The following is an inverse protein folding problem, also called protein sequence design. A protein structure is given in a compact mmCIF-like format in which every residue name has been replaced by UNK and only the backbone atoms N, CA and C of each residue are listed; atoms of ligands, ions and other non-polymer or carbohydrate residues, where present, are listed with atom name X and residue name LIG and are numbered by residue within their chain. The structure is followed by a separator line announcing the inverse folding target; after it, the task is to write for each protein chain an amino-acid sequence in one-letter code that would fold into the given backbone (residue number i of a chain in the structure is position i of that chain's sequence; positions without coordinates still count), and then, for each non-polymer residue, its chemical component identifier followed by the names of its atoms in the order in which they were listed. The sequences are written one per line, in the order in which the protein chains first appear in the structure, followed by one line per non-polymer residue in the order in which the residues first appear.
data_IF_761849197850
#
_entry.id   IF_761849197850
#
_cell.length_a   1.000
_cell.length_b   1.000
_cell.length_c   1.000
_cell.angle_alpha   90.00
_cell.angle_beta   90.00
_cell.angle_gamma   90.00
#
_symmetry.space_group_name_H-M   'P 1'
#
loop_
_entity.id
_entity.type
_entity.pdbx_description
1 polymer ?
#
# COMPACT_ATOMS: atom_id res chain seq x y z
N UNK A 1 -7.91 1.01 22.88
CA UNK A 1 -6.62 1.77 23.51
C UNK A 1 -6.64 3.07 23.77
N UNK A 2 -6.10 4.03 24.19
CA UNK A 2 -6.28 5.44 24.26
C UNK A 2 -5.45 6.50 23.96
N UNK A 3 -4.52 5.91 23.27
CA UNK A 3 -3.38 6.52 22.24
C UNK A 3 -2.76 5.59 21.00
N UNK A 4 -1.84 6.33 19.78
CA UNK A 4 -1.96 5.65 18.86
C UNK A 4 -0.57 5.09 19.08
N UNK A 5 -0.16 3.86 19.14
CA UNK A 5 0.78 3.28 18.82
C UNK A 5 2.13 3.67 17.93
N UNK A 6 3.08 3.89 17.99
CA UNK A 6 3.80 4.16 16.82
C UNK A 6 5.35 3.33 17.10
N UNK A 7 6.09 2.51 16.03
CA UNK A 7 7.26 2.11 16.06
C UNK A 7 7.93 2.61 14.73
N UNK A 8 9.10 3.83 15.18
CA UNK A 8 10.50 4.18 14.08
C UNK A 8 11.16 3.28 13.82
N UNK A 9 11.71 2.98 12.77
CA UNK A 9 12.63 2.47 12.51
C UNK A 9 14.05 2.68 11.61
N UNK A 10 15.30 2.83 11.96
CA UNK A 10 15.96 3.24 11.09
C UNK A 10 17.40 2.69 10.81
N UNK A 11 17.28 2.20 9.73
CA UNK A 11 18.73 1.27 9.52
C UNK A 11 19.86 2.11 9.41
N UNK A 12 21.26 1.76 10.41
CA UNK A 12 21.73 2.62 10.95
C UNK A 12 23.39 1.76 10.77
N UNK A 13 23.00 0.53 10.51
CA UNK A 13 24.31 -0.48 10.45
C UNK A 13 25.00 -1.04 8.62
N UNK A 14 26.11 -0.43 8.73
CA UNK A 14 26.70 -0.62 7.33
C UNK A 14 26.57 -2.59 6.78
N UNK A 15 25.91 -2.86 5.50
CA UNK A 15 26.05 -4.28 5.22
C UNK A 15 25.39 -4.84 6.07
N UNK A 16 24.22 -4.73 6.38
CA UNK A 16 23.11 -5.96 6.83
C UNK A 16 21.60 -5.23 6.92
N UNK A 17 21.12 -6.38 6.38
CA UNK A 17 19.82 -6.43 6.37
C UNK A 17 18.90 -6.48 7.36
N UNK A 18 17.57 -5.25 7.28
CA UNK A 18 16.72 -5.25 8.20
C UNK A 18 15.40 -6.86 8.07
N UNK A 19 15.68 -7.51 9.14
CA UNK A 19 14.70 -7.99 9.49
C UNK A 19 13.80 -7.95 10.29
N UNK A 20 12.36 -7.86 10.40
CA UNK A 20 11.60 -7.87 11.90
C UNK A 20 10.21 -8.44 11.27
N UNK A 21 9.51 -8.77 12.40
CA UNK A 21 8.00 -9.31 12.75
C UNK A 21 7.48 -8.61 13.36
N UNK A 22 6.05 -8.04 13.39
CA UNK A 22 5.54 -7.47 13.93
C UNK A 22 3.68 -8.50 13.59
N UNK A 23 3.75 -8.70 15.19
CA UNK A 23 2.22 -9.17 15.51
C UNK A 23 1.22 -8.48 16.51
N UNK A 24 0.22 -7.67 16.01
CA UNK A 24 -0.57 -7.72 16.54
C UNK A 24 -2.25 -8.46 16.63
N UNK A 25 -2.79 -8.73 17.50
CA UNK A 25 -3.49 -9.35 17.94
C UNK A 25 -4.74 -8.57 18.97
N UNK A 26 -5.91 -7.92 18.14
CA UNK A 26 -7.05 -7.24 18.38
C UNK A 26 -8.00 -8.20 18.95
N UNK A 27 -8.61 -8.38 20.72
CA UNK A 27 -9.39 -9.41 21.31
C UNK A 27 -10.75 -8.68 21.09
N UNK A 28 -11.31 -9.25 21.70
CA UNK A 28 -12.89 -8.89 20.98
C UNK A 28 -13.27 -7.49 21.43
N UNK A 29 -14.20 -6.73 20.46
CA UNK A 29 -14.39 -5.37 20.96
C UNK A 29 -13.42 -4.07 20.76
N UNK A 30 -12.09 -4.52 20.55
CA UNK A 30 -10.86 -3.59 20.79
C UNK A 30 -10.63 -2.87 19.77
N UNK A 31 -10.08 -1.89 19.91
CA UNK A 31 -9.76 -0.78 19.16
C UNK A 31 -8.21 -0.27 19.03
N UNK A 32 -7.15 -0.77 18.16
CA UNK A 32 -5.84 -0.54 18.23
C UNK A 32 -5.91 0.37 16.68
N UNK A 33 -5.01 1.62 17.09
CA UNK A 33 -4.07 2.53 15.91
C UNK A 33 -2.82 2.26 15.45
N UNK A 34 -2.15 1.61 14.96
CA UNK A 34 -0.50 0.95 15.13
C UNK A 34 -0.13 2.24 13.43
N UNK A 35 1.62 2.79 14.00
CA UNK A 35 2.27 3.59 12.64
C UNK A 35 3.29 2.88 12.59
N UNK A 36 3.47 2.22 11.58
CA UNK A 36 5.51 2.38 11.51
C UNK A 36 5.86 3.43 10.40
N UNK A 37 6.88 3.65 11.02
CA UNK A 37 7.98 4.67 10.53
C UNK A 37 9.27 4.13 9.95
N UNK A 38 9.52 4.48 8.70
CA UNK A 38 10.93 3.93 8.74
C UNK A 38 11.47 4.48 7.72
N UNK A 39 12.97 5.25 8.01
CA UNK A 39 13.85 6.04 6.71
C UNK A 39 15.28 4.89 6.96
N UNK A 40 16.51 5.42 5.89
CA UNK A 40 17.27 5.43 6.10
C UNK A 40 18.66 6.44 5.62
N UNK A 41 19.58 6.07 5.86
CA UNK A 41 20.88 7.10 5.25
C UNK A 41 21.37 6.58 3.88
N UNK A 42 21.90 7.58 2.87
CA UNK A 42 22.02 7.62 1.58
C UNK A 42 23.31 5.94 1.25
N UNK A 43 23.36 4.96 0.57
CA UNK A 43 24.62 4.14 0.86
C UNK A 43 24.40 3.94 -0.80
N UNK A 44 25.64 3.22 -0.96
CA UNK A 44 25.83 3.16 -2.74
C UNK A 44 25.88 1.33 -2.55
N UNK A 45 25.39 0.38 -1.71
CA UNK A 45 25.56 -0.86 -1.79
C UNK A 45 23.64 -1.00 -1.84
N UNK A 46 23.51 -1.64 -2.12
CA UNK A 46 21.69 -2.37 -2.10
C UNK A 46 21.61 -2.63 -0.47
N UNK A 47 20.67 -2.31 -0.10
CA UNK A 47 20.37 -3.29 1.52
C UNK A 47 18.83 -3.34 0.99
N UNK A 48 18.84 -4.86 1.72
CA UNK A 48 17.38 -5.77 1.96
C UNK A 48 16.97 -4.76 3.02
N UNK A 49 15.23 -4.66 3.55
CA UNK A 49 14.33 -4.58 4.02
C UNK A 49 13.19 -5.81 3.89
N UNK A 50 13.18 -6.74 5.03
CA UNK A 50 12.36 -7.77 4.51
C UNK A 50 11.70 -7.79 6.00
N UNK A 51 10.58 -7.42 5.95
CA UNK A 51 9.63 -7.20 7.21
C UNK A 51 8.22 -8.35 6.68
N UNK A 52 7.50 -9.03 8.09
CA UNK A 52 6.82 -9.34 7.95
C UNK A 52 5.84 -8.84 9.31
N UNK A 53 4.56 -8.96 8.95
CA UNK A 53 3.13 -8.36 9.89
C UNK A 53 2.32 -8.87 9.62
N UNK A 54 1.69 -9.75 10.76
CA UNK A 54 0.49 -10.37 11.18
C UNK A 54 -0.22 -9.51 12.03
N UNK A 55 -1.49 -9.55 11.53
CA UNK A 55 -2.74 -8.96 12.07
C UNK A 55 -3.76 -9.90 12.54
N UNK A 56 -4.63 -9.90 14.01
CA UNK A 56 -5.75 -11.23 14.15
C UNK A 56 -6.72 -9.74 14.91
N UNK A 57 -7.79 -9.74 13.63
CA UNK A 57 -8.35 -8.84 14.57
C UNK A 57 -10.01 -9.98 14.95
N UNK A 58 -10.05 -9.98 15.78
CA UNK A 58 -11.42 -10.95 16.93
C UNK A 58 -12.71 -10.26 16.56
N UNK A 59 -13.58 -10.65 17.37
CA UNK A 59 -14.83 -10.43 17.00
C UNK A 59 -15.41 -8.78 17.61
N UNK A 60 -15.90 -7.71 16.61
CA UNK A 60 -16.14 -6.64 17.13
C UNK A 60 -14.61 -5.96 16.82
N UNK A 61 -13.39 -6.27 17.09
CA UNK A 61 -12.41 -5.46 16.59
C UNK A 61 -11.89 -5.08 15.57
N UNK A 62 -11.17 -4.05 15.74
CA UNK A 62 -10.81 -2.86 14.24
C UNK A 62 -9.00 -2.35 15.02
N UNK A 63 -8.52 -3.06 13.68
CA UNK A 63 -7.43 -2.46 13.52
C UNK A 63 -6.89 -1.67 12.37
N UNK A 64 -6.01 -0.41 12.91
CA UNK A 64 -5.67 0.26 11.61
C UNK A 64 -3.97 0.68 11.87
N UNK A 65 -3.64 0.30 10.88
CA UNK A 65 -2.30 0.33 10.25
C UNK A 65 -1.81 0.92 9.12
N UNK A 66 -1.14 1.92 9.92
CA UNK A 66 -0.77 2.83 9.29
C UNK A 66 0.68 2.68 8.69
N UNK A 67 1.70 2.98 7.30
CA UNK A 67 3.11 3.05 7.18
C UNK A 67 3.41 4.01 6.32
N UNK A 68 4.41 4.81 6.89
CA UNK A 68 5.13 6.16 6.14
C UNK A 68 6.54 5.76 6.35
N UNK A 69 6.95 5.20 4.51
CA UNK A 69 8.38 5.14 4.42
C UNK A 69 9.37 5.82 3.56
N UNK A 70 10.09 6.64 4.03
CA UNK A 70 10.66 7.29 3.32
C UNK A 70 12.33 6.84 3.27
N UNK A 71 12.86 5.78 2.17
CA UNK A 71 13.85 5.59 1.94
C UNK A 71 14.78 5.93 1.01
N UNK A 72 16.28 5.82 0.56
CA UNK A 72 17.02 6.22 -0.34
C UNK A 72 17.28 5.94 -1.31
N UNK A 73 16.55 6.28 -2.58
CA UNK A 73 16.41 5.46 -4.09
C UNK A 73 17.68 4.74 -4.61
N UNK A 74 18.45 5.00 -4.47
CA UNK A 74 19.86 5.19 -5.25
C UNK A 74 20.26 6.37 -6.02
N UNK A 75 21.56 6.27 -6.62
CA UNK A 75 21.81 7.14 -7.48
C UNK A 75 21.09 7.53 -8.60
N UNK A 76 21.89 8.60 -9.63
CA UNK A 76 21.21 8.53 -10.80
C UNK A 76 21.08 8.32 -11.83
N UNK A 77 21.84 7.10 -11.71
CA UNK A 77 22.48 5.38 -12.77
C UNK A 77 21.73 4.64 -11.67
N UNK A 78 20.56 4.32 -11.19
CA UNK A 78 20.41 3.56 -10.34
C UNK A 78 20.87 2.59 -9.86
N UNK A 79 22.09 2.82 -8.99
CA UNK A 79 22.96 2.21 -7.80
C UNK A 79 22.77 2.31 -6.70
N UNK A 80 22.65 1.57 -5.96
CA UNK A 80 22.57 1.26 -4.40
C UNK A 80 20.78 1.56 -4.50
N UNK A 81 20.37 2.16 -3.08
CA UNK A 81 19.15 2.08 -2.85
C UNK A 81 18.60 0.99 -2.02
N UNK A 82 17.43 0.80 -1.82
CA UNK A 82 16.61 -0.21 -0.63
C UNK A 82 15.28 -1.09 -1.70
N UNK A 83 15.87 -2.37 -1.40
CA UNK A 83 14.94 -3.62 -1.61
C UNK A 83 14.18 -3.74 -0.44
N UNK A 84 12.83 -3.06 -0.67
CA UNK A 84 11.81 -2.95 0.14
C UNK A 84 10.40 -4.74 0.32
N UNK A 85 11.47 -5.63 0.19
CA UNK A 85 9.94 -6.58 0.43
C UNK A 85 9.70 -7.28 0.95
N UNK A 86 8.67 -6.79 1.65
CA UNK A 86 8.05 -6.81 3.19
C UNK A 86 6.22 -8.09 2.94
N UNK A 87 5.93 -8.69 3.51
CA UNK A 87 4.99 -9.49 3.74
C UNK A 87 3.77 -9.23 4.85
N UNK A 88 2.48 -8.37 4.56
CA UNK A 88 2.04 -7.87 5.12
C UNK A 88 0.68 -8.65 5.41
N UNK A 89 0.50 -9.09 6.82
CA UNK A 89 -1.20 -10.22 6.34
C UNK A 89 -1.93 -9.82 7.47
N UNK A 90 -3.40 -9.58 7.46
CA UNK A 90 -4.20 -9.03 8.42
C UNK A 90 -5.67 -10.40 8.09
N UNK A 91 -6.12 -10.60 9.57
CA UNK A 91 -7.14 -12.02 9.44
C UNK A 91 -7.76 -11.10 9.89
N UNK A 92 -9.18 -10.67 9.43
CA UNK A 92 -10.17 -10.21 9.89
C UNK A 92 -11.24 -11.59 10.47
N UNK A 93 -10.73 -12.38 11.61
CA UNK A 93 -11.26 -13.69 11.89
C UNK A 93 -12.56 -13.58 12.62
N UNK A 94 -12.96 -12.75 13.09
CA UNK A 94 -13.89 -12.39 14.08
C UNK A 94 -15.36 -11.89 13.68
N UNK A 95 -16.37 -12.05 13.62
CA UNK A 95 -17.44 -11.44 13.29
C UNK A 95 -17.22 -9.99 13.44
N UNK A 96 -18.03 -9.11 12.14
CA UNK A 96 -17.68 -7.23 12.39
C UNK A 96 -16.63 -6.86 12.60
N UNK A 97 -15.42 -8.07 12.32
CA UNK A 97 -13.59 -7.45 12.72
C UNK A 97 -13.55 -6.20 11.57
N UNK A 98 -12.52 -5.60 11.44
CA UNK A 98 -12.24 -4.68 10.72
C UNK A 98 -10.45 -4.44 10.87
N UNK A 99 -10.14 -4.47 9.38
CA UNK A 99 -8.55 -3.93 9.12
C UNK A 99 -8.53 -2.72 8.27
N UNK A 100 -7.58 -2.30 8.24
CA UNK A 100 -7.46 -0.50 7.88
C UNK A 100 -6.02 -0.75 7.60
N UNK A 101 -5.51 -1.04 6.36
CA UNK A 101 -3.98 -0.62 5.82
C UNK A 101 -4.14 0.69 4.75
N UNK A 102 -3.11 1.61 5.51
CA UNK A 102 -2.99 2.83 5.04
C UNK A 102 -1.20 3.13 4.75
N UNK A 103 -0.96 3.44 3.77
CA UNK A 103 0.97 3.65 3.31
C UNK A 103 0.61 4.69 2.73
N UNK A 104 2.03 5.17 2.82
CA UNK A 104 2.59 6.06 2.04
C UNK A 104 4.27 5.87 1.61
N UNK A 105 4.44 5.47 0.32
CA UNK A 105 5.79 4.75 0.38
C UNK A 105 6.37 5.60 -0.55
N UNK A 106 7.76 5.88 -0.37
CA UNK A 106 8.67 6.93 -1.49
C UNK A 106 10.15 6.00 -1.13
N UNK A 107 11.31 6.10 -2.00
CA UNK A 107 12.35 6.12 -1.89
C UNK A 107 12.77 4.21 -1.72
N UNK A 108 12.59 3.67 -2.50
CA UNK A 108 13.23 2.87 -2.61
C UNK A 108 13.80 1.98 -3.81
N UNK A 109 14.24 1.49 -4.42
CA UNK A 109 15.26 1.29 -5.51
C UNK A 109 13.90 0.43 -5.82
N UNK A 110 13.95 -0.89 -5.67
CA UNK A 110 12.58 -2.03 -5.91
C UNK A 110 11.98 -2.09 -4.59
N UNK A 111 10.45 -2.00 -4.41
CA UNK A 111 9.24 -2.08 -3.63
C UNK A 111 8.78 -3.28 -3.81
N UNK A 112 8.39 -4.37 -3.25
CA UNK A 112 7.39 -5.69 -3.42
C UNK A 112 6.73 -5.97 -2.53
N UNK A 113 5.48 -5.63 -2.42
CA UNK A 113 4.59 -5.80 -1.56
C UNK A 113 3.51 -5.63 -1.76
N UNK A 114 2.55 -6.69 -0.87
CA UNK A 114 1.15 -7.10 -0.72
C UNK A 114 0.26 -7.24 0.46
N UNK A 115 0.20 -6.30 1.07
CA UNK A 115 -0.66 -6.00 2.21
C UNK A 115 -2.47 -6.81 1.87
N UNK A 116 -2.49 -7.43 2.92
CA UNK A 116 -3.71 -8.69 2.14
C UNK A 116 -4.35 -8.55 3.58
N UNK A 117 -6.28 -8.73 3.40
CA UNK A 117 -6.65 -9.05 4.31
C UNK A 117 -7.42 -10.24 4.05
N UNK A 118 -7.44 -11.53 5.10
CA UNK A 118 -8.66 -12.33 4.93
C UNK A 118 -9.72 -12.12 5.87
N UNK A 119 -10.62 -11.96 5.11
CA UNK A 119 -11.92 -11.50 5.56
C UNK A 119 -12.67 -12.87 5.88
N UNK A 120 -12.38 -13.45 6.78
CA UNK A 120 -13.31 -14.93 7.28
C UNK A 120 -14.13 -14.40 8.09
N UNK A 121 -14.27 -13.72 9.35
CA UNK A 121 -15.78 -13.49 10.04
C UNK A 121 -16.57 -13.22 9.33
N UNK A 122 -18.01 -13.46 9.16
CA UNK A 122 -19.03 -12.39 9.08
C UNK A 122 -18.98 -11.23 9.19
N UNK A 123 -19.81 -10.44 8.40
CA UNK A 123 -19.92 -9.01 8.46
C UNK A 123 -18.68 -8.25 8.57
N UNK A 124 -17.22 -8.87 8.11
CA UNK A 124 -16.12 -7.97 8.08
C UNK A 124 -15.24 -7.02 7.26
N UNK A 125 -14.94 -6.61 7.56
CA UNK A 125 -14.31 -5.32 6.57
C UNK A 125 -12.90 -4.87 6.12
N UNK A 126 -12.36 -5.13 5.59
CA UNK A 126 -10.89 -4.65 4.93
C UNK A 126 -10.86 -3.57 4.35
N UNK A 127 -9.93 -3.07 4.67
CA UNK A 127 -9.80 -1.60 3.81
C UNK A 127 -8.18 -1.17 3.37
N UNK A 128 -7.89 -0.71 2.56
CA UNK A 128 -6.53 -0.30 1.72
C UNK A 128 -6.91 0.76 1.66
N UNK A 129 -5.86 1.71 1.27
CA UNK A 129 -5.15 2.71 1.32
C UNK A 129 -3.57 3.23 0.81
N UNK A 130 -3.60 3.50 -0.13
CA UNK A 130 -2.07 3.75 -0.63
C UNK A 130 -1.43 4.57 -1.89
N UNK A 131 -0.63 5.41 -1.51
CA UNK A 131 0.29 6.27 -2.09
C UNK A 131 1.53 5.67 -2.33
N UNK A 132 1.82 5.40 -3.48
CA UNK A 132 3.23 5.04 -3.81
C UNK A 132 3.80 6.45 -4.95
N UNK A 133 4.95 6.58 -4.57
CA UNK A 133 6.00 7.59 -5.09
C UNK A 133 7.06 7.16 -5.89
N UNK A 134 7.15 7.00 -7.12
CA UNK A 134 8.42 6.47 -7.62
C UNK A 134 9.11 7.63 -8.73
N UNK A 135 10.34 7.83 -8.25
CA UNK A 135 11.31 8.88 -9.34
C UNK A 135 12.55 8.52 -9.43
N UNK A 136 13.21 8.95 -10.92
CA UNK A 136 14.40 8.05 -10.83
C UNK A 136 14.44 7.25 -11.89
N UNK A 137 15.26 5.88 -11.29
CA UNK A 137 14.85 4.74 -12.06
C UNK A 137 14.25 3.91 -10.96
N UNK A 138 13.64 4.13 -10.23
CA UNK A 138 12.50 3.22 -8.92
C UNK A 138 12.16 2.31 -9.87
N UNK A 139 12.00 1.10 -9.29
CA UNK A 139 10.54 0.24 -9.47
C UNK A 139 9.73 -0.15 -8.25
N UNK A 140 8.58 -0.05 -8.34
CA UNK A 140 7.40 -0.76 -7.44
C UNK A 140 6.71 -1.47 -8.16
N UNK A 141 6.58 -2.78 -7.66
CA UNK A 141 5.41 -3.91 -7.44
C UNK A 141 4.23 -3.68 -6.26
N UNK A 142 3.30 -3.10 -6.40
CA UNK A 142 2.65 -2.68 -5.47
C UNK A 142 1.17 -2.73 -5.14
N UNK A 143 0.22 -3.34 -3.80
CA UNK A 143 -0.98 -3.67 -4.32
C UNK A 143 -1.77 -3.91 -3.31
N UNK A 144 -3.06 -4.67 -2.88
CA UNK A 144 -3.43 -5.65 -2.10
C UNK A 144 -3.93 -6.81 -2.24
N UNK A 145 -4.37 -7.36 -1.56
CA UNK A 145 -4.83 -8.50 -2.12
C UNK A 145 -6.51 -9.17 -0.86
N UNK A 146 -7.56 -9.01 -1.23
CA UNK A 146 -8.78 -9.12 -0.40
C UNK A 146 -9.22 -10.42 -0.61
N UNK A 147 -9.60 -11.28 0.30
CA UNK A 147 -9.58 -12.39 0.33
C UNK A 147 -11.20 -12.40 1.13
N UNK A 148 -12.46 -12.69 0.15
CA UNK A 148 -13.66 -12.90 0.94
C UNK A 148 -14.02 -14.27 1.18
N UNK A 149 -14.41 -14.76 2.68
CA UNK A 149 -14.73 -15.93 2.93
C UNK A 149 -15.78 -15.92 3.56
N UNK A 150 -16.26 -15.02 4.72
CA UNK A 150 -17.36 -14.64 5.36
C UNK A 150 -18.36 -14.21 4.90
N UNK A 151 -20.01 -14.01 5.25
CA UNK A 151 -21.02 -13.70 4.97
C UNK A 151 -21.00 -11.91 4.64
N UNK A 152 -21.56 -11.11 3.49
CA UNK A 152 -21.35 -9.78 3.80
C UNK A 152 -20.28 -9.07 4.11
N UNK A 153 -19.25 -9.53 3.97
CA UNK A 153 -17.92 -8.76 3.81
C UNK A 153 -17.69 -7.56 2.80
N UNK A 154 -16.98 -6.90 3.47
CA UNK A 154 -16.80 -5.74 2.39
C UNK A 154 -15.40 -5.21 2.44
N UNK A 155 -15.03 -4.89 1.11
CA UNK A 155 -13.69 -4.12 1.22
C UNK A 155 -13.33 -3.27 0.27
N UNK A 156 -13.01 -2.28 0.56
CA UNK A 156 -12.54 -0.89 -0.01
C UNK A 156 -10.93 -0.69 -0.39
N UNK A 157 -10.51 -0.68 -1.45
CA UNK A 157 -9.11 -0.24 -2.27
C UNK A 157 -9.24 0.76 -2.89
N UNK A 158 -7.93 1.64 -1.98
CA UNK A 158 -7.80 3.01 -2.70
C UNK A 158 -6.64 3.02 -3.23
N UNK A 159 -5.79 2.98 -4.48
CA UNK A 159 -4.54 3.13 -4.90
C UNK A 159 -4.10 4.14 -5.67
N UNK A 160 -2.88 5.10 -5.36
CA UNK A 160 -2.32 6.05 -6.15
C UNK A 160 -1.27 6.29 -6.42
N UNK A 161 -0.65 5.72 -7.14
CA UNK A 161 0.99 5.91 -7.93
C UNK A 161 0.90 6.84 -8.59
N UNK A 162 1.98 7.21 -8.21
CA UNK A 162 3.12 8.81 -8.69
C UNK A 162 3.99 7.85 -9.36
N UNK A 163 4.32 8.20 -11.01
CA UNK A 163 5.76 8.01 -11.57
C UNK A 163 6.57 9.22 -12.45
N UNK A 164 7.76 9.19 -12.26
CA UNK A 164 8.36 9.81 -12.51
C UNK A 164 9.22 10.01 -12.98
N UNK A 165 10.33 10.58 -13.83
CA UNK A 165 11.46 10.43 -14.52
C UNK A 165 11.87 9.22 -15.51
N UNK A 166 12.09 8.12 -14.89
CA UNK A 166 12.44 6.93 -15.90
C UNK A 166 11.44 5.88 -14.84
N UNK A 167 11.08 6.13 -13.87
CA UNK A 167 10.75 4.93 -13.12
C UNK A 167 9.72 4.16 -13.76
N UNK A 168 8.88 3.15 -12.85
CA UNK A 168 8.15 2.09 -13.37
C UNK A 168 7.28 1.94 -12.05
N UNK A 169 6.17 2.27 -11.63
CA UNK A 169 5.35 2.00 -11.03
C UNK A 169 4.06 0.84 -11.09
N UNK A 170 4.08 -0.03 -10.58
CA UNK A 170 2.68 -0.84 -11.23
C UNK A 170 2.08 -1.55 -9.94
N UNK A 171 0.84 -1.08 -10.34
CA UNK A 171 -0.56 -1.46 -9.34
C UNK A 171 -0.63 -3.05 -9.41
N UNK A 172 -0.38 -3.89 -8.21
CA UNK A 172 -0.84 -5.02 -8.68
C UNK A 172 -1.77 -6.17 -7.44
N UNK A 173 -3.16 -6.38 -7.76
CA UNK A 173 -4.43 -5.84 -7.04
C UNK A 173 -5.07 -7.60 -6.84
N UNK A 174 -5.39 -8.07 -5.77
CA UNK A 174 -6.38 -9.38 -6.05
C UNK A 174 -7.76 -9.35 -5.29
N UNK A 175 -8.76 -9.24 -5.93
CA UNK A 175 -10.15 -9.80 -5.01
C UNK A 175 -10.42 -10.88 -5.94
N UNK A 176 -10.77 -11.22 -4.29
CA UNK A 176 -10.94 -12.84 -4.34
C UNK A 176 -12.20 -13.21 -3.65
N UNK A 177 -13.23 -13.50 -4.11
CA UNK A 177 -14.76 -13.79 -3.45
C UNK A 177 -14.92 -15.52 -3.13
N UNK A 178 -14.90 -15.92 -2.23
CA UNK A 178 -15.21 -17.25 -1.98
C UNK A 178 -16.09 -17.58 -2.04
N UNK A 179 -16.75 -19.22 -2.48
CA UNK A 179 -18.15 -19.65 -3.10
C UNK A 179 -18.77 -19.57 -1.36
N UNK A 180 -18.26 -19.22 -0.36
CA UNK A 180 -19.00 -19.08 0.81
C UNK A 180 -19.68 -17.40 1.32
N UNK A 181 -18.60 -16.28 0.25
CA UNK A 181 -18.95 -15.53 1.11
C UNK A 181 -20.23 -15.15 0.23
N UNK A 182 -21.26 -15.24 0.76
CA UNK A 182 -22.83 -14.37 0.38
C UNK A 182 -22.64 -13.12 0.53
N UNK A 183 -23.12 -12.36 0.11
CA UNK A 183 -23.19 -11.01 -0.09
C UNK A 183 -21.89 -10.25 0.00
N UNK A 184 -21.39 -11.17 0.00
CA UNK A 184 -19.78 -9.85 -0.31
C UNK A 184 -19.56 -8.41 -1.68
N UNK A 185 -18.82 -7.44 -0.84
CA UNK A 185 -19.05 -6.13 -1.66
C UNK A 185 -17.53 -5.55 -1.76
N UNK A 186 -17.27 -5.27 -3.06
CA UNK A 186 -15.61 -4.85 -3.34
C UNK A 186 -15.95 -3.40 -3.81
N UNK A 187 -15.37 -2.38 -3.67
CA UNK A 187 -15.17 -1.37 -4.77
C UNK A 187 -13.50 -1.20 -4.30
N UNK A 188 -12.77 -0.94 -6.06
CA UNK A 188 -11.42 -0.81 -5.66
C UNK A 188 -11.50 0.26 -7.07
N UNK A 189 -10.46 1.81 -6.67
CA UNK A 189 -10.59 2.68 -7.23
C UNK A 189 -8.70 2.68 -7.32
N UNK A 190 -7.98 2.54 -8.71
CA UNK A 190 -6.43 2.40 -8.74
C UNK A 190 -6.18 3.96 -9.46
N UNK A 191 -6.02 5.39 -9.16
CA UNK A 191 -5.29 6.10 -10.21
C UNK A 191 -3.57 6.50 -9.99
N UNK A 192 -3.45 6.49 -11.52
CA UNK A 192 -2.23 6.77 -11.56
C UNK A 192 -1.96 8.11 -12.48
N UNK A 193 -0.57 8.41 -11.74
CA UNK A 193 -0.48 9.97 -12.16
C UNK A 193 0.91 9.88 -12.77
N UNK A 194 1.35 10.34 -14.13
CA UNK A 194 2.50 10.31 -15.24
C UNK A 194 2.96 11.55 -14.98
N UNK A 195 4.41 12.09 -14.32
CA UNK A 195 5.21 12.88 -14.73
C UNK A 195 6.25 13.00 -15.73
N UNK A 196 5.76 13.60 -16.54
CA UNK A 196 6.98 13.29 -17.77
C UNK A 196 6.28 12.33 -18.96
N UNK A 197 7.38 11.85 -20.06
CA UNK A 197 7.26 11.01 -20.83
C UNK A 197 8.09 9.88 -20.89
N UNK A 198 8.74 9.74 -19.76
CA UNK A 198 9.43 8.68 -19.94
C UNK A 198 9.10 7.79 -18.52
N UNK A 199 8.64 7.92 -17.82
CA UNK A 199 7.92 7.10 -16.48
C UNK A 199 7.09 6.28 -17.06
N UNK A 200 6.47 5.10 -16.30
CA UNK A 200 5.72 4.37 -16.56
C UNK A 200 4.95 4.20 -15.50
N UNK A 201 3.30 4.15 -15.75
CA UNK A 201 2.57 3.71 -14.56
C UNK A 201 1.34 2.48 -15.58
N UNK A 202 1.41 1.11 -14.38
CA UNK A 202 0.78 -0.40 -14.53
C UNK A 202 0.28 -0.47 -13.94
N UNK A 203 -1.27 -0.87 -14.04
CA UNK A 203 -2.83 -1.29 -13.17
C UNK A 203 -2.60 -2.74 -13.87
N UNK A 204 -2.75 -3.99 -12.75
CA UNK A 204 -2.86 -5.60 -12.98
C UNK A 204 -4.02 -6.15 -12.00
N UNK A 205 -4.72 -5.70 -12.21
CA UNK A 205 -5.87 -6.16 -11.54
C UNK A 205 -6.35 -7.66 -11.85
N UNK A 206 -6.68 -8.34 -10.30
CA UNK A 206 -6.91 -9.53 -10.23
C UNK A 206 -8.40 -9.89 -9.68
N UNK A 207 -9.23 -9.90 -10.47
CA UNK A 207 -10.77 -10.77 -10.29
C UNK A 207 -10.85 -11.69 -10.22
N UNK A 208 -10.76 -12.54 -8.76
CA UNK A 208 -11.70 -13.95 -8.98
C UNK A 208 -13.32 -14.01 -7.79
N UNK A 209 -14.66 -14.36 -8.42
CA UNK A 209 -15.70 -14.19 -8.24
C UNK A 209 -16.02 -15.46 -8.38
N UNK A 210 -16.26 -16.30 -7.13
CA UNK A 210 -17.13 -17.57 -7.21
C UNK A 210 -18.10 -17.89 -6.83
N UNK A 211 -18.98 -16.29 -6.05
CA UNK A 211 -20.17 -16.50 -5.30
C UNK A 211 -21.15 -15.06 -6.34
N UNK A 212 -22.80 -16.03 -6.43
CA UNK A 212 -23.18 -15.19 -7.57
C UNK A 212 -24.17 -13.78 -6.85
N UNK A 213 -23.37 -13.75 -5.74
CA UNK A 213 -24.76 -12.89 -4.86
C UNK A 213 -22.91 -11.54 -4.45
N UNK A 214 -21.84 -12.28 -4.70
CA UNK A 214 -20.85 -11.34 -4.71
C UNK A 214 -20.72 -9.91 -5.84
N UNK A 215 -20.41 -8.73 -5.14
CA UNK A 215 -20.38 -7.43 -5.94
C UNK A 215 -18.91 -6.95 -6.00
N UNK A 216 -18.48 -6.47 -7.06
CA UNK A 216 -16.88 -6.32 -6.84
C UNK A 216 -17.24 -5.11 -8.54
N UNK A 217 -16.75 -4.02 -8.20
CA UNK A 217 -16.57 -2.73 -8.85
C UNK A 217 -14.69 -2.32 -8.34
N UNK A 218 -14.65 -2.53 -10.16
CA UNK A 218 -13.15 -1.93 -10.36
C UNK A 218 -13.19 -0.73 -11.22
N UNK A 219 -12.19 0.54 -10.58
CA UNK A 219 -11.75 1.62 -11.74
C UNK A 219 -10.49 1.84 -11.46
N UNK A 220 -10.14 2.35 -12.55
CA UNK A 220 -9.03 2.99 -12.94
C UNK A 220 -8.83 3.48 -13.73
N UNK A 221 -7.82 4.94 -13.32
CA UNK A 221 -7.93 6.33 -14.15
C UNK A 221 -6.65 6.53 -13.74
N UNK A 222 -5.62 6.79 -15.41
CA UNK A 222 -4.66 7.55 -15.88
C UNK A 222 -4.87 9.29 -15.80
N UNK A 223 -3.80 9.65 -14.90
CA UNK A 223 -3.94 11.22 -15.18
C UNK A 223 -2.46 11.61 -15.34
N UNK A 224 -1.84 12.72 -16.70
CA UNK A 224 -0.41 13.24 -16.38
C UNK A 224 -1.22 14.57 -16.39
N UNK A 225 0.56 15.27 -15.61
CA UNK A 225 0.33 16.56 -15.17
C UNK A 225 0.50 17.57 -16.51
N UNK A 226 -0.42 18.01 -16.97
CA UNK A 226 -0.03 19.14 -17.98
C UNK A 226 0.98 20.16 -18.33
N UNK A 227 1.40 20.17 -18.78
CA UNK A 227 2.01 21.28 -19.05
C UNK A 227 1.36 23.01 -19.62
N UNK A 228 0.19 22.64 -19.91
CA UNK A 228 -0.68 23.67 -19.43
C UNK A 228 -1.33 24.15 -17.99
N UNK A 229 -1.10 23.32 -17.28
CA UNK A 229 -1.64 23.06 -16.00
C UNK A 229 -0.16 24.01 -15.12
N UNK A 230 0.45 23.16 -15.39
CA UNK A 230 2.57 23.81 -14.55
C UNK A 230 2.17 25.44 -15.19
N UNK A 231 2.44 25.72 -16.76
CA UNK A 231 2.32 26.98 -16.96
C UNK A 231 1.32 28.25 -16.28
N UNK A 232 0.05 27.83 -16.37
CA UNK A 232 -1.04 28.45 -15.67
C UNK A 232 -0.23 28.18 -14.24
N UNK A 233 -0.10 27.83 -13.18
CA UNK A 233 0.74 27.94 -11.74
C UNK A 233 1.93 28.90 -11.99
N UNK A 234 3.11 28.76 -12.87
CA UNK A 234 4.04 29.60 -13.27
C UNK A 234 3.56 31.03 -13.72
N UNK A 235 2.89 31.48 -14.31
CA UNK A 235 2.42 32.42 -14.53
C UNK A 235 1.55 33.43 -13.47
N UNK A 236 0.95 32.42 -12.58
CA UNK A 236 0.85 33.16 -11.42
C UNK A 236 1.79 33.36 -10.03
N UNK A 237 3.16 33.52 -10.64
CA UNK A 237 4.13 33.30 -10.25
C UNK A 237 4.28 32.18 -8.79
N UNK A 238 4.24 31.06 -9.04
CA UNK A 238 4.19 29.96 -8.63
C UNK A 238 5.31 29.15 -8.97
N UNK A 239 6.25 28.79 -7.89
CA UNK A 239 7.54 28.07 -8.79
C UNK A 239 7.18 26.76 -9.23
N UNK A 240 8.01 26.13 -10.07
CA UNK A 240 7.73 24.78 -10.77
C UNK A 240 7.43 23.90 -9.71
N UNK A 241 8.60 24.04 -9.14
CA UNK A 241 8.35 22.74 -8.11
C UNK A 241 7.52 23.21 -7.00
N UNK A 242 6.54 24.19 -6.20
CA UNK A 242 5.52 24.30 -6.04
C UNK A 242 4.12 24.28 -6.37
N UNK A 243 4.22 23.98 -7.94
CA UNK A 243 3.12 23.88 -9.16
C UNK A 243 2.76 22.29 -9.47
N UNK A 244 4.02 21.41 -8.70
CA UNK A 244 3.84 20.31 -8.73
C UNK A 244 3.58 19.11 -7.88
#
# INVERSE_FOLDING_TARGET
CPMELSTYFRINAQNTGQFERTLIIADEGSYVSYMEGCTAPMRDENQLHAAVVELVALKDAEIKYSTIQNWYPGDKDGKGGIYNFVTKRGICLGENSKISWTQVETGSSITWKYPSCILKGDNSVGEFYSVALTTGRQQADTGTKMIHIGKNTKSNIVSKGISAGFAQNSYRGLVKVMKGADGARNFSQCDSMLMGDKCGAHTFPYIEVRNPTGKVEHEATTSKIGEDQIFYCNQRGISTEDAV
#
